data_IF_248119711870
#
_entry.id   IF_248119711870
#
_cell.length_a   1.000
_cell.length_b   1.000
_cell.length_c   1.000
_cell.angle_alpha   90.00
_cell.angle_beta   90.00
_cell.angle_gamma   90.00
#
_symmetry.space_group_name_H-M   'P 1'
#
loop_
_entity.id
_entity.type
_entity.pdbx_description
1 polymer ?
#
# COMPACT_ATOMS: atom_id res chain seq x y z
N UNK A 1 33.99 -23.31 6.84
CA UNK A 1 32.48 -23.20 6.80
C UNK A 1 32.08 -23.26 5.42
N UNK A 2 30.82 -23.35 4.77
CA UNK A 2 30.78 -23.03 3.48
C UNK A 2 30.10 -21.62 2.78
N UNK A 3 30.88 -21.58 1.79
CA UNK A 3 30.98 -19.98 1.46
C UNK A 3 29.68 -19.26 1.10
N UNK A 4 28.64 -20.34 1.38
CA UNK A 4 26.88 -20.21 0.86
C UNK A 4 26.62 -18.96 2.48
N UNK A 5 27.23 -19.87 3.53
CA UNK A 5 27.03 -19.06 4.84
C UNK A 5 27.24 -17.47 5.03
N UNK A 6 28.46 -17.50 4.46
CA UNK A 6 28.88 -15.72 4.96
C UNK A 6 28.42 -15.15 3.80
N UNK A 7 28.10 -15.62 2.87
CA UNK A 7 27.05 -14.32 1.91
C UNK A 7 26.17 -14.37 2.35
N UNK A 8 25.16 -15.35 2.79
CA UNK A 8 23.81 -14.85 3.62
C UNK A 8 23.89 -14.17 4.77
N UNK A 9 24.79 -13.91 5.03
CA UNK A 9 25.42 -13.26 6.67
C UNK A 9 25.36 -11.68 6.17
N UNK A 10 26.24 -11.78 4.91
CA UNK A 10 26.64 -10.40 4.31
C UNK A 10 25.47 -9.64 3.61
N UNK A 11 24.69 -10.39 2.90
CA UNK A 11 23.47 -9.63 2.17
C UNK A 11 22.44 -9.60 3.62
N UNK A 12 22.40 -10.50 4.96
CA UNK A 12 21.61 -9.85 5.93
C UNK A 12 21.86 -8.77 6.56
N UNK A 13 22.99 -8.36 6.82
CA UNK A 13 24.09 -6.98 7.03
C UNK A 13 23.14 -6.17 6.18
N UNK A 14 23.66 -6.16 4.97
CA UNK A 14 23.30 -4.94 4.10
C UNK A 14 21.45 -4.63 3.95
N UNK A 15 21.25 -5.83 3.88
CA UNK A 15 19.39 -5.58 3.84
C UNK A 15 19.51 -5.03 4.93
N UNK A 16 19.39 -5.27 6.02
CA UNK A 16 19.31 -4.87 7.61
C UNK A 16 19.69 -2.92 7.66
N UNK A 17 21.04 -2.94 6.92
CA UNK A 17 21.17 -1.29 6.74
C UNK A 17 20.15 -0.62 6.14
N UNK A 18 19.76 -1.17 4.83
CA UNK A 18 18.88 -0.53 3.78
C UNK A 18 17.25 -0.19 4.66
N UNK A 19 16.94 -0.82 5.65
CA UNK A 19 16.01 -1.03 6.11
C UNK A 19 16.12 -0.05 7.41
N UNK A 20 17.03 0.59 7.59
CA UNK A 20 16.97 1.04 8.85
C UNK A 20 17.48 2.56 8.38
N UNK A 21 18.26 2.41 7.16
CA UNK A 21 17.94 3.44 6.79
C UNK A 21 16.47 4.56 6.10
N UNK A 22 15.80 3.28 5.35
CA UNK A 22 14.37 3.53 5.39
C UNK A 22 13.42 3.81 6.61
N UNK A 23 13.44 3.44 7.73
CA UNK A 23 13.34 4.08 8.77
C UNK A 23 13.63 5.16 9.67
N UNK A 24 14.67 5.37 9.18
CA UNK A 24 15.16 6.71 9.28
C UNK A 24 14.47 7.66 8.29
N UNK A 25 14.32 7.94 7.44
CA UNK A 25 13.31 8.32 6.43
C UNK A 25 11.89 8.46 6.80
N UNK A 26 11.42 7.73 7.39
CA UNK A 26 10.20 7.24 7.52
C UNK A 26 9.73 8.10 8.59
N UNK A 27 10.63 8.24 10.32
CA UNK A 27 11.07 9.38 10.97
C UNK A 27 10.94 10.22 10.76
N UNK A 28 11.69 10.69 10.04
CA UNK A 28 12.15 11.83 9.48
C UNK A 28 10.35 12.61 8.78
N UNK A 29 10.14 11.63 7.49
CA UNK A 29 8.80 12.04 7.31
C UNK A 29 7.41 12.76 8.32
N UNK A 30 7.43 11.97 9.37
CA UNK A 30 6.51 12.17 10.67
C UNK A 30 6.84 13.58 11.05
N UNK A 31 8.06 13.87 11.07
CA UNK A 31 8.02 15.47 11.70
C UNK A 31 7.45 16.68 10.82
N UNK A 32 7.50 16.42 9.59
CA UNK A 32 6.38 17.67 8.26
C UNK A 32 5.18 16.84 7.75
N UNK A 33 4.35 15.81 8.52
CA UNK A 33 3.16 15.06 8.29
C UNK A 33 2.56 15.71 6.95
N UNK A 34 2.14 17.11 6.69
CA UNK A 34 1.32 17.88 6.30
C UNK A 34 2.33 17.71 4.68
N UNK A 35 3.44 18.14 4.77
CA UNK A 35 4.43 18.17 3.82
C UNK A 35 4.17 16.72 2.88
N UNK A 36 4.52 15.70 3.81
CA UNK A 36 4.81 14.48 3.42
C UNK A 36 2.93 13.46 3.15
N UNK A 37 1.89 14.34 3.43
CA UNK A 37 0.76 13.72 2.95
C UNK A 37 0.37 14.62 1.78
N UNK A 38 0.88 15.25 1.42
CA UNK A 38 0.61 16.34 0.25
C UNK A 38 0.82 15.70 -0.66
N UNK A 39 2.17 15.39 -0.56
CA UNK A 39 3.30 14.51 -1.69
C UNK A 39 2.59 13.50 -2.16
N UNK A 40 2.06 12.42 -0.99
CA UNK A 40 1.52 11.49 -1.13
C UNK A 40 0.26 11.27 -2.00
N UNK A 41 -0.82 12.20 -1.24
CA UNK A 41 -1.68 12.64 -2.48
C UNK A 41 -1.53 13.12 -3.89
N UNK A 42 -0.50 13.75 -4.66
CA UNK A 42 -0.31 14.32 -5.60
C UNK A 42 0.49 13.05 -6.71
N UNK A 43 1.75 12.47 -5.28
CA UNK A 43 1.86 10.89 -6.18
C UNK A 43 0.69 9.75 -6.40
N UNK A 44 -0.60 9.98 -5.83
CA UNK A 44 -1.50 9.08 -5.97
C UNK A 44 -2.79 9.27 -7.12
N UNK A 45 -2.95 10.79 -7.20
CA UNK A 45 -3.90 11.50 -8.12
C UNK A 45 -2.74 11.57 -9.41
N UNK A 46 -1.70 11.43 -9.61
CA UNK A 46 -0.76 11.34 -10.90
C UNK A 46 -0.70 9.81 -11.09
N UNK A 47 -0.59 8.70 -10.07
CA UNK A 47 -0.72 7.55 -10.89
C UNK A 47 -2.69 6.87 -11.06
N UNK A 48 -3.29 7.77 -10.61
CA UNK A 48 -4.61 7.00 -10.92
C UNK A 48 -6.02 7.88 -11.69
N UNK A 49 -5.04 9.61 -12.56
CA UNK A 49 -5.78 10.53 -12.23
C UNK A 49 -6.29 10.27 -13.92
N UNK A 50 -6.37 9.36 -14.43
CA UNK A 50 -6.05 8.51 -16.05
C UNK A 50 -7.28 7.89 -15.59
N UNK A 51 -7.86 7.47 -14.46
CA UNK A 51 -8.94 6.15 -14.97
C UNK A 51 -10.06 6.82 -15.00
N UNK A 52 -11.15 6.01 -15.27
CA UNK A 52 -12.64 6.36 -15.99
C UNK A 52 -13.19 6.91 -14.65
N UNK A 53 -13.25 6.49 -13.53
CA UNK A 53 -13.34 7.24 -12.54
C UNK A 53 -12.80 8.07 -11.47
N UNK A 54 -11.45 8.59 -12.17
CA UNK A 54 -11.06 10.06 -11.57
C UNK A 54 -11.42 11.17 -12.55
N UNK A 55 -11.19 10.34 -14.00
CA UNK A 55 -12.02 11.97 -15.28
C UNK A 55 -13.00 11.95 -14.68
N UNK A 56 -14.25 10.83 -14.65
CA UNK A 56 -15.65 10.98 -14.46
C UNK A 56 -15.87 12.61 -13.29
N UNK A 57 -15.04 12.11 -12.27
CA UNK A 57 -15.26 13.10 -11.04
C UNK A 57 -13.92 14.18 -10.51
N UNK A 58 -13.26 14.85 -11.95
CA UNK A 58 -12.76 15.70 -12.15
C UNK A 58 -11.55 15.84 -11.55
N UNK A 59 -10.78 14.18 -10.86
CA UNK A 59 -10.00 14.30 -10.06
C UNK A 59 -8.49 14.00 -10.93
N UNK A 60 -8.60 14.14 -12.78
CA UNK A 60 -7.73 14.14 -13.73
C UNK A 60 -6.43 15.66 -13.31
N UNK A 61 -7.03 15.89 -12.99
CA UNK A 61 -6.52 17.62 -12.65
C UNK A 61 -5.92 18.15 -11.39
N UNK A 62 -6.64 17.32 -10.09
CA UNK A 62 -6.67 17.57 -8.86
C UNK A 62 -4.97 17.38 -8.73
N UNK A 63 -4.04 18.48 -7.63
CA UNK A 63 -3.29 18.12 -7.03
C UNK A 63 -2.98 18.16 -5.63
N UNK A 64 -4.08 18.89 -4.63
CA UNK A 64 -4.00 19.47 -3.83
C UNK A 64 -5.38 18.27 -2.96
N UNK A 65 -5.28 18.53 -1.51
CA UNK A 65 -6.30 18.05 -0.82
C UNK A 65 -7.60 18.93 -0.98
N UNK A 66 -7.53 20.53 -1.30
CA UNK A 66 -8.87 21.43 -1.70
C UNK A 66 -9.20 20.83 -2.85
N UNK A 67 -8.48 20.52 -4.04
CA UNK A 67 -8.81 19.93 -5.30
C UNK A 67 -9.46 18.62 -5.40
N UNK A 68 -8.99 18.14 -4.45
CA UNK A 68 -9.50 16.77 -3.85
C UNK A 68 -11.17 16.65 -3.29
N UNK A 69 -11.01 17.81 -2.24
CA UNK A 69 -12.43 18.15 -1.68
C UNK A 69 -13.70 18.55 -2.49
N UNK A 70 -13.21 19.72 -3.45
CA UNK A 70 -13.94 19.84 -4.20
C UNK A 70 -14.55 18.81 -5.51
N UNK A 71 -13.77 17.90 -5.68
CA UNK A 71 -14.16 17.00 -6.66
C UNK A 71 -14.83 16.03 -6.31
N UNK A 72 -14.82 15.27 -4.93
CA UNK A 72 -15.70 14.24 -4.51
C UNK A 72 -15.88 14.70 -3.20
N UNK A 73 -17.08 14.72 -3.08
CA UNK A 73 -17.78 14.55 -1.37
C UNK A 73 -17.08 13.69 -0.86
N UNK A 74 -17.51 13.21 0.75
CA UNK A 74 -17.85 12.09 1.35
C UNK A 74 -18.23 11.18 0.74
N UNK A 75 -17.42 9.78 0.34
CA UNK A 75 -18.54 8.69 -0.30
C UNK A 75 -18.03 7.29 0.37
N UNK A 76 -19.56 6.58 0.24
CA UNK A 76 -18.81 5.11 0.93
C UNK A 76 -18.69 3.99 -0.27
N UNK A 77 -18.81 2.79 0.05
CA UNK A 77 -17.94 1.80 -1.04
C UNK A 77 -19.29 2.18 -2.38
N UNK A 78 -20.46 2.30 -2.21
CA UNK A 78 -21.72 2.28 -3.35
C UNK A 78 -21.15 2.80 -4.29
N UNK A 79 -20.62 4.40 -4.16
CA UNK A 79 -19.58 5.06 -4.98
C UNK A 79 -18.72 4.50 -6.32
N UNK A 80 -17.94 3.65 -5.43
CA UNK A 80 -17.05 2.84 -6.35
C UNK A 80 -17.46 1.29 -6.64
N UNK A 81 -18.64 1.26 -6.58
CA UNK A 81 -19.28 -0.69 -6.35
C UNK A 81 -19.15 -0.89 -8.34
N UNK A 82 -19.24 0.23 -9.25
CA UNK A 82 -20.07 -0.08 -10.63
C UNK A 82 -17.84 -0.05 -11.03
N UNK A 83 -17.06 0.88 -10.61
CA UNK A 83 -15.83 0.78 -10.95
C UNK A 83 -15.18 -0.12 -10.46
N UNK A 84 -15.18 -1.14 -9.37
CA UNK A 84 -15.03 -2.08 -9.20
C UNK A 84 -15.65 -3.29 -9.80
N UNK A 85 -16.67 -3.77 -10.33
CA UNK A 85 -17.25 -4.86 -10.99
C UNK A 85 -16.73 -4.82 -12.09
N UNK A 86 -16.60 -3.41 -12.79
CA UNK A 86 -15.97 -3.85 -14.41
C UNK A 86 -14.26 -3.88 -14.15
N UNK A 87 -13.53 -3.49 -12.94
CA UNK A 87 -12.37 -3.88 -12.90
C UNK A 87 -12.60 -5.42 -12.54
N UNK A 88 -13.48 -6.15 -11.80
CA UNK A 88 -13.12 -7.65 -11.89
C UNK A 88 -13.27 -8.39 -13.35
N UNK A 89 -14.29 -8.07 -14.18
CA UNK A 89 -14.37 -8.29 -15.40
C UNK A 89 -13.13 -7.84 -16.37
N UNK A 90 -12.01 -7.34 -16.11
CA UNK A 90 -10.86 -6.70 -16.70
C UNK A 90 -10.69 -5.43 -17.02
N UNK A 91 -11.86 -5.08 -16.61
CA UNK A 91 -11.66 -2.95 -17.31
C UNK A 91 -10.79 -2.68 -16.35
N UNK A 92 -9.80 -2.75 -15.95
CA UNK A 92 -9.34 -1.92 -15.00
C UNK A 92 -8.84 -0.80 -14.74
N UNK A 93 -9.02 -0.13 -16.27
CA UNK A 93 -9.54 1.81 -16.18
C UNK A 93 -9.95 2.06 -15.78
N UNK A 94 -11.76 1.50 -15.50
CA UNK A 94 -12.68 1.71 -14.86
C UNK A 94 -11.94 2.49 -13.23
N UNK A 95 -11.28 2.00 -12.41
CA UNK A 95 -10.75 2.11 -11.29
C UNK A 95 -8.99 2.52 -11.30
N UNK A 96 -8.36 2.44 -12.25
CA UNK A 96 -7.06 2.74 -11.90
C UNK A 96 -6.51 3.02 -13.32
N UNK A 97 -5.47 4.19 -12.87
CA UNK A 97 -4.49 4.24 -14.27
C UNK A 97 -3.16 3.34 -14.51
N UNK A 98 -3.09 3.71 -15.72
CA UNK A 98 -2.44 2.90 -16.58
C UNK A 98 -1.27 2.25 -15.92
N UNK A 99 -0.91 2.77 -14.87
CA UNK A 99 0.79 2.57 -14.33
C UNK A 99 0.54 1.33 -13.06
N UNK A 100 -0.62 1.74 -12.78
CA UNK A 100 -1.31 0.99 -11.09
C UNK A 100 -1.86 -0.50 -11.46
N UNK A 101 -1.13 -1.48 -11.59
CA UNK A 101 -1.20 -2.44 -12.02
C UNK A 101 -2.53 -3.65 -10.79
N UNK A 102 -3.72 -4.00 -11.32
CA UNK A 102 -4.20 -4.56 -10.08
C UNK A 102 -3.89 -5.98 -9.89
N UNK A 103 -3.29 -6.27 -8.71
CA UNK A 103 -2.77 -7.74 -8.65
C UNK A 103 -3.81 -8.84 -8.17
N UNK A 104 -5.32 -8.63 -7.15
CA UNK A 104 -5.95 -9.33 -6.95
C UNK A 104 -7.32 -8.41 -5.89
N UNK A 105 -7.65 -8.83 -5.77
CA UNK A 105 -8.89 -8.51 -4.73
C UNK A 105 -9.32 -9.05 -3.31
N UNK A 106 -9.29 -8.37 -2.36
CA UNK A 106 -9.39 -8.97 -1.29
C UNK A 106 -10.74 -8.71 -0.57
N UNK A 107 -11.42 -9.38 0.37
CA UNK A 107 -12.82 -9.37 0.85
C UNK A 107 -12.31 -9.06 2.07
N UNK A 108 -13.54 -8.13 2.68
CA UNK A 108 -13.89 -7.30 3.39
C UNK A 108 -14.08 -8.33 4.53
N UNK A 109 -14.24 -8.73 5.45
CA UNK A 109 -14.97 -9.63 6.60
C UNK A 109 -16.50 -8.18 7.04
N UNK A 110 -17.04 -8.59 5.84
CA UNK A 110 -18.54 -7.37 6.39
C UNK A 110 -19.03 -8.43 7.33
N UNK A 111 -19.47 -7.57 8.72
CA UNK A 111 -20.59 -7.98 9.76
C UNK A 111 -21.99 -7.98 9.57
N UNK A 112 -22.71 -6.85 8.23
CA UNK A 112 -23.43 -6.80 7.96
C UNK A 112 -23.86 -6.47 6.66
N UNK A 113 -23.25 -7.26 5.93
CA UNK A 113 -24.39 -7.96 4.06
C UNK A 113 -23.14 -8.35 3.83
N UNK A 114 -23.36 -8.02 2.01
CA UNK A 114 -22.61 -8.25 1.23
C UNK A 114 -20.53 -7.56 1.32
N UNK A 115 -20.14 -8.68 1.26
CA UNK A 115 -18.39 -8.67 1.59
C UNK A 115 -17.70 -7.74 0.52
N UNK A 116 -16.91 -6.64 1.05
CA UNK A 116 -16.68 -5.86 -0.34
C UNK A 116 -15.58 -6.04 -0.95
N UNK A 117 -15.40 -6.09 -2.45
CA UNK A 117 -13.98 -6.32 -2.82
C UNK A 117 -12.92 -5.41 -2.71
N UNK A 118 -12.11 -5.55 -2.02
CA UNK A 118 -10.89 -4.04 -2.41
C UNK A 118 -9.61 -4.17 -3.04
N UNK A 119 -9.63 -3.25 -4.08
CA UNK A 119 -8.51 -3.99 -5.62
C UNK A 119 -6.98 -3.97 -4.58
N UNK A 120 -6.05 -4.97 -4.40
CA UNK A 120 -4.75 -5.10 -4.37
C UNK A 120 -4.16 -4.79 -5.38
N UNK A 121 -3.54 -3.79 -5.44
CA UNK A 121 -2.90 -2.90 -6.67
C UNK A 121 -0.81 -3.23 -6.21
N UNK A 122 -0.21 -3.51 -7.53
CA UNK A 122 1.25 -3.25 -7.16
C UNK A 122 1.82 -2.06 -6.55
N UNK A 123 0.84 -1.16 -6.51
CA UNK A 123 1.35 0.50 -5.58
C UNK A 123 0.96 -0.31 -4.56
N UNK A 124 -0.10 -0.52 -3.96
CA UNK A 124 -0.71 -1.02 -2.58
C UNK A 124 0.62 -1.73 -2.07
N UNK A 125 0.61 -2.83 -2.84
CA UNK A 125 1.30 -4.43 -2.47
C UNK A 125 2.82 -4.02 -1.71
N UNK A 126 3.21 -3.10 -2.36
CA UNK A 126 4.75 -2.35 -2.43
C UNK A 126 5.11 -1.84 -1.11
N UNK A 127 3.83 -0.55 -0.87
CA UNK A 127 4.12 0.14 0.60
C UNK A 127 3.55 -0.97 1.46
N UNK A 128 2.65 -1.70 1.41
CA UNK A 128 2.10 -2.83 3.01
C UNK A 128 3.71 -3.79 3.00
N UNK A 129 4.10 -4.09 2.17
CA UNK A 129 5.65 -4.77 2.24
C UNK A 129 6.67 -3.60 3.34
N UNK A 130 7.10 -2.97 2.88
CA UNK A 130 7.60 -1.64 3.45
C UNK A 130 7.11 -1.56 4.47
N UNK A 131 5.92 -1.31 4.98
CA UNK A 131 5.43 -1.09 6.29
C UNK A 131 5.98 -2.03 7.30
N UNK A 132 5.07 -3.14 6.79
CA UNK A 132 5.93 -4.11 7.65
C UNK A 132 7.44 -4.63 7.92
N UNK A 133 8.50 -4.14 6.84
CA UNK A 133 9.69 -4.02 7.06
C UNK A 133 9.93 -3.32 7.60
N UNK A 134 9.59 -2.11 7.88
CA UNK A 134 9.77 -0.88 9.08
C UNK A 134 9.77 -1.21 10.53
N UNK A 135 8.10 -2.00 10.51
CA UNK A 135 7.93 -2.71 12.00
C UNK A 135 8.70 -3.56 12.26
N UNK A 136 9.24 -4.08 11.14
CA UNK A 136 9.94 -5.43 11.85
C UNK A 136 11.09 -5.07 12.09
N UNK A 137 11.87 -4.06 11.32
CA UNK A 137 13.15 -4.25 11.51
C UNK A 137 13.06 -3.09 12.99
N UNK A 138 12.43 -2.25 13.32
CA UNK A 138 12.09 -2.05 14.91
C UNK A 138 11.71 -2.82 16.16
N UNK A 139 11.55 -3.71 15.55
CA UNK A 139 10.91 -4.87 16.65
C UNK A 139 11.84 -5.48 17.11
N UNK A 140 13.01 -5.64 15.79
CA UNK A 140 14.21 -6.66 16.03
C UNK A 140 15.14 -5.94 16.29
N UNK A 141 15.64 -4.40 16.48
CA UNK A 141 16.35 -3.90 16.87
C UNK A 141 16.22 -3.22 18.64
N UNK A 142 14.81 -3.30 18.85
CA UNK A 142 14.65 -3.31 20.34
C UNK A 142 14.52 -4.75 21.16
N UNK A 143 14.25 -5.77 20.24
CA UNK A 143 14.59 -7.12 20.79
C UNK A 143 15.10 -8.05 19.97
N UNK A 144 16.56 -7.88 20.39
CA UNK A 144 17.46 -8.63 19.32
C UNK A 144 17.05 -10.44 19.36
N UNK A 145 16.81 -10.67 20.60
CA UNK A 145 16.51 -12.16 20.77
C UNK A 145 15.39 -12.34 20.25
N UNK A 146 14.46 -11.91 19.71
CA UNK A 146 13.45 -12.41 18.71
C UNK A 146 13.87 -12.93 17.09
N UNK A 147 15.32 -12.45 16.61
CA UNK A 147 15.87 -13.09 15.35
C UNK A 147 15.90 -14.83 15.66
N UNK A 148 15.70 -15.15 16.99
CA UNK A 148 16.15 -16.68 16.99
C UNK A 148 14.78 -17.48 17.39
N UNK A 149 14.04 -16.62 17.49
CA UNK A 149 12.30 -17.09 18.23
C UNK A 149 11.88 -17.75 16.79
N UNK A 150 10.98 -19.02 16.82
CA UNK A 150 10.20 -19.19 15.67
C UNK A 150 8.85 -17.76 15.66
N UNK A 151 8.48 -17.63 14.25
CA UNK A 151 7.45 -16.92 14.28
C UNK A 151 6.30 -17.64 13.91
N UNK A 152 5.37 -17.13 14.78
CA UNK A 152 3.69 -17.69 14.55
C UNK A 152 2.79 -16.77 13.54
N UNK A 153 2.10 -17.15 12.74
CA UNK A 153 1.41 -16.30 12.40
C UNK A 153 0.13 -16.97 12.00
N UNK A 154 -1.04 -16.21 12.50
CA UNK A 154 -2.52 -16.68 12.23
C UNK A 154 -2.63 -16.10 10.75
N UNK A 155 -3.65 -16.83 9.99
CA UNK A 155 -4.23 -16.30 8.79
C UNK A 155 -5.83 -17.58 9.03
N UNK A 156 -6.12 -16.64 8.07
CA UNK A 156 -7.66 -17.23 7.80
C UNK A 156 -7.44 -18.29 6.39
N UNK A 157 -7.78 -18.96 6.58
CA UNK A 157 -8.18 -20.40 5.26
C UNK A 157 -8.81 -19.70 4.16
N UNK A 158 -8.55 -19.43 3.26
CA UNK A 158 -9.53 -18.84 1.98
C UNK A 158 -9.74 -19.97 1.23
N UNK A 159 -10.94 -20.30 1.44
CA UNK A 159 -11.17 -21.17 0.45
C UNK A 159 -11.42 -21.04 -0.78
#
# INVERSE_FOLDING_TARGET
>A
MPISGQIRASAGTVARLRLRWQLGRFMAATKDCRATQAETLASLLELNGQSDLAIQNGLGNASTPDDLDKAVSVTDYSFYREAIERAKRGETKSLLGPKNRLMMFTLSSGTTSDSKFIPVTNRFYRDYRRSWQLWGISAFDARPKMKALTIVQLSSDYQ
#
